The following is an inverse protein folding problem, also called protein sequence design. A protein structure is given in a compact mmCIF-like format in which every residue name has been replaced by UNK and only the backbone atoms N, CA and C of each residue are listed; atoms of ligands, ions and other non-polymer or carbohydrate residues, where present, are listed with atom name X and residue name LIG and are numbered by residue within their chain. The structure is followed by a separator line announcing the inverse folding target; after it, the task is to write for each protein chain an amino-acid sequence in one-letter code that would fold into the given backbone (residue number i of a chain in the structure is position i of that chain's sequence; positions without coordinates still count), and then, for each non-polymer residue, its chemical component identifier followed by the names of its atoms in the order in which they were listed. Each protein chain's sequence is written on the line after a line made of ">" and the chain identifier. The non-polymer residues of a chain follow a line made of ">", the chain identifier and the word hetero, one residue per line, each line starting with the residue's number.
data_IF_628859795455
#
_entry.id   IF_628859795455
#
_cell.length_a   1.000
_cell.length_b   1.000
_cell.length_c   1.000
_cell.angle_alpha   90.00
_cell.angle_beta   90.00
_cell.angle_gamma   90.00
#
_symmetry.space_group_name_H-M   'P 1'
#
loop_
_entity.id
_entity.type
_entity.pdbx_description
1 polymer ?
#
# COMPACT_ATOMS: atom_id res chain seq x y z
N UNK A 1 -21.88 25.88 43.56
CA UNK A 1 -22.91 24.63 43.05
C UNK A 1 -23.16 24.97 41.47
N UNK A 2 -23.46 26.41 40.90
CA UNK A 2 -23.22 26.58 39.90
C UNK A 2 -22.35 26.84 38.50
N UNK A 3 -20.83 26.77 38.94
CA UNK A 3 -19.68 26.42 38.17
C UNK A 3 -19.68 24.78 38.08
N UNK A 4 -19.79 24.20 39.39
CA UNK A 4 -19.72 22.78 38.69
C UNK A 4 -20.54 22.03 37.90
N UNK A 5 -21.75 22.30 37.82
CA UNK A 5 -22.87 21.80 37.09
C UNK A 5 -22.79 22.61 35.60
N UNK A 6 -22.07 23.86 35.41
CA UNK A 6 -21.66 24.50 33.97
C UNK A 6 -19.96 23.53 33.54
N UNK A 7 -19.47 22.81 34.11
CA UNK A 7 -18.50 22.75 34.01
C UNK A 7 -18.86 21.00 33.72
N UNK A 8 -19.58 20.66 34.34
CA UNK A 8 -20.45 19.29 33.74
C UNK A 8 -20.82 19.01 32.31
N UNK A 9 -21.75 19.67 32.16
CA UNK A 9 -22.78 20.21 30.83
C UNK A 9 -21.77 20.14 29.91
N UNK A 10 -20.39 21.00 30.08
CA UNK A 10 -19.67 20.55 28.66
C UNK A 10 -18.68 19.66 28.54
N UNK A 11 -18.61 18.53 29.53
CA UNK A 11 -18.05 17.39 29.74
C UNK A 11 -19.15 16.80 29.01
N UNK A 12 -20.47 16.54 28.97
CA UNK A 12 -21.44 16.17 28.53
C UNK A 12 -21.53 16.60 27.11
N UNK A 13 -21.57 17.75 26.82
CA UNK A 13 -21.27 17.81 25.39
C UNK A 13 -20.29 17.77 24.31
N UNK A 14 -19.46 17.79 24.89
CA UNK A 14 -17.95 16.89 24.30
C UNK A 14 -18.39 15.62 24.07
N UNK A 15 -18.73 14.68 24.98
CA UNK A 15 -18.29 13.58 25.22
C UNK A 15 -19.52 12.85 23.96
N UNK A 16 -20.32 13.36 23.68
CA UNK A 16 -21.45 12.51 22.65
C UNK A 16 -21.48 13.24 21.44
N UNK A 17 -20.19 13.91 20.72
CA UNK A 17 -20.00 13.78 19.26
C UNK A 17 -19.96 12.31 18.63
N UNK A 18 -20.54 11.37 18.23
CA UNK A 18 -20.91 10.64 17.77
C UNK A 18 -21.23 10.99 16.25
N UNK A 19 -19.71 10.70 15.51
CA UNK A 19 -19.78 11.03 14.25
C UNK A 19 -19.88 9.69 13.62
N UNK A 20 -21.18 9.84 12.16
CA UNK A 20 -21.00 8.92 11.38
C UNK A 20 -20.26 9.20 9.79
N UNK A 21 -19.30 8.37 9.31
CA UNK A 21 -18.20 8.32 8.39
C UNK A 21 -18.78 6.80 7.32
N UNK A 22 -19.03 7.47 5.96
CA UNK A 22 -19.04 6.52 5.07
C UNK A 22 -17.81 7.06 4.00
N UNK A 23 -17.34 6.10 3.53
CA UNK A 23 -16.31 6.44 2.52
C UNK A 23 -16.28 4.99 1.43
N UNK A 24 -15.14 5.23 0.48
CA UNK A 24 -15.10 4.31 -0.54
C UNK A 24 -13.95 4.36 -0.82
N UNK A 25 -13.37 3.05 -0.97
CA UNK A 25 -12.12 3.08 -1.78
C UNK A 25 -12.25 2.07 -2.70
N UNK A 26 -11.70 2.94 -3.65
CA UNK A 26 -10.76 2.07 -5.11
C UNK A 26 -9.66 1.92 -5.09
N UNK A 27 -9.24 0.21 -5.13
CA UNK A 27 -8.03 -0.42 -5.35
C UNK A 27 -7.35 -1.16 -6.23
N UNK A 28 -6.24 -0.87 -6.60
CA UNK A 28 -5.62 -1.44 -7.73
C UNK A 28 -4.62 -2.40 -6.93
N UNK A 29 -4.81 -3.49 -6.91
CA UNK A 29 -3.57 -4.51 -6.63
C UNK A 29 -3.15 -5.26 -7.75
N UNK A 30 -1.69 -5.59 -7.88
CA UNK A 30 -0.73 -5.70 -9.05
C UNK A 30 0.47 -6.10 -8.65
N UNK A 31 1.20 -7.41 -9.20
CA UNK A 31 2.39 -8.03 -8.39
C UNK A 31 3.81 -7.52 -9.51
N UNK A 32 3.48 -7.04 -10.91
CA UNK A 32 4.37 -6.72 -11.63
C UNK A 32 3.50 -5.43 -12.71
N UNK A 33 5.26 -4.81 -13.04
CA UNK A 33 4.70 -4.03 -14.34
C UNK A 33 4.18 -4.09 -15.84
N UNK A 34 4.03 -5.47 -15.95
CA UNK A 34 3.00 -5.78 -17.04
C UNK A 34 1.28 -5.78 -16.84
N UNK A 35 1.67 -5.74 -15.33
CA UNK A 35 -0.09 -5.37 -15.02
C UNK A 35 -1.46 -6.52 -15.48
N UNK A 36 -0.71 -7.76 -15.74
CA UNK A 36 -1.86 -9.02 -16.53
C UNK A 36 -2.45 -9.22 -15.20
N UNK A 37 -2.24 -9.53 -14.16
CA UNK A 37 -2.74 -9.99 -12.64
C UNK A 37 -3.37 -8.50 -11.89
N UNK A 38 -3.43 -7.60 -12.63
CA UNK A 38 -3.90 -6.57 -11.60
C UNK A 38 -5.26 -6.94 -11.20
N UNK A 39 -5.53 -6.39 -10.18
CA UNK A 39 -7.02 -6.43 -9.46
C UNK A 39 -8.03 -5.32 -9.20
N UNK A 40 -8.99 -4.83 -9.69
CA UNK A 40 -9.78 -4.24 -8.98
C UNK A 40 -10.85 -4.20 -8.07
N UNK A 41 -10.43 -3.44 -6.87
CA UNK A 41 -11.79 -3.91 -5.71
C UNK A 41 -12.19 -2.04 -5.46
N UNK A 42 -13.54 -2.31 -5.31
CA UNK A 42 -13.87 -1.42 -4.88
C UNK A 42 -14.91 -1.39 -3.38
N UNK A 43 -14.06 -0.87 -2.27
CA UNK A 43 -14.76 -1.25 -0.70
C UNK A 43 -15.75 0.03 -0.04
N UNK A 44 -16.66 -0.37 0.13
CA UNK A 44 -17.88 0.30 0.96
C UNK A 44 -17.97 0.13 2.13
N UNK A 45 -17.38 1.68 3.05
CA UNK A 45 -17.38 1.43 4.37
C UNK A 45 -18.11 2.10 5.46
N UNK A 46 -19.05 1.51 6.23
CA UNK A 46 -19.77 2.52 7.16
C UNK A 46 -18.78 2.35 8.70
N UNK A 47 -18.66 3.98 9.53
CA UNK A 47 -17.82 3.60 10.69
C UNK A 47 -16.55 2.47 10.91
N UNK A 48 -15.86 2.32 9.45
CA UNK A 48 -14.54 1.53 9.54
C UNK A 48 -15.14 -0.06 9.25
N UNK A 49 -16.35 -0.27 9.28
CA UNK A 49 -17.23 -1.58 9.32
C UNK A 49 -17.17 -1.98 7.35
N UNK A 50 -16.22 -2.46 6.59
CA UNK A 50 -17.29 -2.84 5.76
C UNK A 50 -18.39 -3.48 5.24
N UNK A 51 -19.29 -2.92 4.32
CA UNK A 51 -20.50 -3.82 4.18
C UNK A 51 -20.43 -3.98 2.73
N UNK A 52 -19.79 -3.88 1.99
CA UNK A 52 -20.13 -4.23 0.36
C UNK A 52 -18.65 -4.04 -0.02
N UNK A 53 -18.47 -5.08 -1.05
CA UNK A 53 -17.16 -4.68 -1.63
C UNK A 53 -17.64 -5.42 -3.79
N UNK A 54 -17.11 -4.73 -4.48
CA UNK A 54 -17.32 -5.14 -5.64
C UNK A 54 -15.54 -5.87 -5.74
N UNK A 55 -15.55 -6.78 -6.21
CA UNK A 55 -14.33 -7.46 -6.68
C UNK A 55 -13.47 -8.06 -7.78
N UNK A 56 -13.04 -7.54 -9.41
CA UNK A 56 -12.78 -7.83 -10.75
C UNK A 56 -12.58 -9.43 -10.51
N UNK A 57 -12.05 -10.12 -9.53
CA UNK A 57 -11.71 -11.77 -9.81
C UNK A 57 -13.04 -11.78 -9.49
N UNK A 58 -14.00 -11.57 -8.52
CA UNK A 58 -15.74 -12.43 -7.93
C UNK A 58 -16.33 -11.76 -9.80
N UNK A 59 -16.32 -10.63 -9.95
CA UNK A 59 -16.85 -9.43 -10.73
C UNK A 59 -18.60 -9.07 -10.91
N UNK A 60 -18.73 -8.99 -9.19
CA UNK A 60 -19.65 -9.01 -8.45
C UNK A 60 -19.78 -8.21 -7.10
N UNK A 61 -20.58 -7.49 -6.97
CA UNK A 61 -20.82 -7.25 -5.34
C UNK A 61 -21.26 -8.18 -4.35
N UNK A 62 -20.35 -8.14 -3.29
CA UNK A 62 -20.39 -9.19 -1.78
C UNK A 62 -20.64 -8.24 -1.05
N UNK A 63 -21.90 -8.52 0.00
CA UNK A 63 -22.15 -8.16 0.94
C UNK A 63 -20.97 -8.75 2.26
N UNK A 64 -20.66 -7.84 3.10
CA UNK A 64 -20.03 -8.58 4.54
C UNK A 64 -21.16 -7.90 5.77
N UNK A 65 -22.38 -7.29 5.75
CA UNK A 65 -23.19 -7.11 6.87
C UNK A 65 -24.66 -7.31 6.23
N UNK A 66 -25.32 -7.82 7.04
CA UNK A 66 -26.81 -8.13 6.68
C UNK A 66 -27.85 -7.08 5.57
N UNK A 67 -27.20 -5.93 6.05
CA UNK A 67 -27.41 -4.96 5.54
C UNK A 67 -26.63 -4.74 3.67
N UNK A 68 -25.54 -4.96 3.72
CA UNK A 68 -24.44 -5.13 2.82
C UNK A 68 -25.02 -5.93 1.64
N UNK A 69 -25.32 -7.33 2.32
CA UNK A 69 -25.82 -8.75 1.54
C UNK A 69 -27.26 -8.30 0.68
N UNK A 70 -28.33 -7.62 1.26
CA UNK A 70 -28.96 -6.75 0.53
C UNK A 70 -29.03 -5.54 -0.65
N UNK A 71 -28.15 -4.83 -0.17
CA UNK A 71 -27.75 -3.99 -1.42
C UNK A 71 -26.43 -4.14 -2.25
N UNK A 72 -25.71 -5.41 -1.82
CA UNK A 72 -25.23 -6.64 -2.92
C UNK A 72 -25.97 -7.26 -3.96
N UNK A 73 -26.73 -7.53 -3.11
CA UNK A 73 -28.11 -8.44 -4.30
C UNK A 73 -28.80 -7.81 -5.18
N UNK A 74 -28.90 -6.12 -4.38
CA UNK A 74 -29.59 -5.18 -5.11
C UNK A 74 -28.31 -4.60 -6.54
N UNK A 75 -27.40 -4.20 -6.37
CA UNK A 75 -26.57 -3.92 -7.19
C UNK A 75 -25.82 -4.74 -8.62
N UNK A 76 -26.03 -6.25 -8.22
CA UNK A 76 -25.96 -7.32 -8.76
C UNK A 76 -26.68 -7.31 -9.96
N UNK A 77 -28.50 -7.09 -9.50
CA UNK A 77 -29.71 -7.15 -10.70
C UNK A 77 -29.48 -6.00 -11.56
N UNK A 78 -28.59 -5.26 -11.39
CA UNK A 78 -28.01 -4.26 -12.63
C UNK A 78 -27.12 -4.50 -13.32
N UNK A 79 -27.66 -5.03 -15.10
CA UNK A 79 -26.34 -5.59 -15.34
C UNK A 79 -25.57 -4.32 -16.21
N UNK A 80 -26.00 -3.09 -16.75
CA UNK A 80 -25.11 -1.96 -16.86
C UNK A 80 -24.45 -1.68 -16.09
N UNK A 81 -24.91 -1.48 -14.40
CA UNK A 81 -23.87 -1.07 -13.44
C UNK A 81 -22.23 -2.14 -13.53
N UNK A 82 -23.01 -3.27 -13.60
CA UNK A 82 -21.73 -4.37 -12.79
C UNK A 82 -20.86 -4.62 -14.19
N UNK A 83 -21.19 -4.04 -15.60
CA UNK A 83 -20.88 -4.20 -16.93
C UNK A 83 -19.51 -3.02 -16.10
N UNK A 84 -19.93 -1.78 -16.29
CA UNK A 84 -18.77 -0.71 -16.05
C UNK A 84 -17.96 -1.27 -14.71
N UNK A 85 -18.68 -2.11 -13.75
CA UNK A 85 -17.69 -2.11 -12.59
C UNK A 85 -16.66 -2.95 -12.84
N UNK A 86 -16.70 -3.85 -13.57
CA UNK A 86 -15.73 -4.90 -14.30
C UNK A 86 -14.82 -4.34 -15.10
N UNK A 87 -15.59 -2.72 -16.25
CA UNK A 87 -14.38 -2.31 -16.90
C UNK A 87 -13.41 -1.33 -16.08
N UNK A 88 -13.59 -1.33 -14.84
CA UNK A 88 -12.87 -0.23 -13.67
C UNK A 88 -11.46 -0.93 -13.58
N UNK A 89 -11.53 -2.26 -13.86
CA UNK A 89 -10.19 -3.05 -14.14
C UNK A 89 -8.94 -2.63 -14.86
N UNK A 90 -9.86 -1.78 -16.25
CA UNK A 90 -8.97 -1.67 -17.48
C UNK A 90 -9.28 -0.20 -17.56
N UNK A 91 -10.28 0.72 -17.09
CA UNK A 91 -10.16 2.31 -17.67
C UNK A 91 -9.53 2.76 -16.28
N UNK A 92 -9.72 1.92 -15.15
CA UNK A 92 -9.64 2.92 -13.91
C UNK A 92 -7.92 2.60 -13.55
N UNK A 93 -7.73 0.89 -13.61
CA UNK A 93 -6.66 0.65 -12.81
C UNK A 93 -5.19 0.55 -13.55
N UNK A 94 -5.47 -0.02 -15.08
CA UNK A 94 -4.69 -0.02 -16.02
C UNK A 94 -4.35 1.43 -16.38
N UNK A 95 -5.72 1.98 -16.53
CA UNK A 95 -5.16 2.90 -17.11
C UNK A 95 -4.25 4.08 -15.76
N UNK A 96 -4.25 3.99 -14.93
CA UNK A 96 -3.50 5.36 -13.91
C UNK A 96 -2.89 4.91 -13.38
N UNK A 97 -2.13 3.22 -13.31
CA UNK A 97 -1.18 2.53 -13.07
C UNK A 97 -0.03 3.45 -14.07
N UNK A 98 -0.13 3.09 -15.92
CA UNK A 98 0.45 2.92 -16.98
C UNK A 98 1.33 4.80 -17.01
N UNK A 99 0.21 5.56 -16.45
CA UNK A 99 0.63 6.78 -16.21
C UNK A 99 1.64 7.36 -14.55
N UNK A 100 1.41 6.60 -13.98
CA UNK A 100 2.26 6.40 -12.73
C UNK A 100 3.76 6.24 -13.13
N UNK A 101 3.48 4.68 -13.74
CA UNK A 101 4.91 4.20 -14.36
C UNK A 101 5.93 4.56 -14.73
N UNK A 102 5.02 5.78 -16.33
CA UNK A 102 5.74 6.63 -16.94
C UNK A 102 6.04 7.98 -16.30
N UNK A 103 5.79 8.12 -15.45
CA UNK A 103 5.79 9.41 -14.62
C UNK A 103 6.85 9.02 -13.74
N UNK A 104 6.77 7.94 -13.07
CA UNK A 104 7.83 7.80 -11.89
C UNK A 104 9.13 7.26 -12.52
N UNK A 105 10.19 8.01 -12.86
CA UNK A 105 11.41 7.85 -12.55
C UNK A 105 11.80 6.76 -11.91
N UNK A 106 12.37 5.66 -11.97
CA UNK A 106 12.48 4.49 -10.97
C UNK A 106 13.05 5.11 -9.42
N UNK A 107 12.59 5.34 -8.78
CA UNK A 107 12.99 5.64 -6.93
C UNK A 107 13.81 5.08 -6.73
N UNK A 108 15.02 4.88 -7.38
CA UNK A 108 16.38 4.16 -7.18
C UNK A 108 16.98 5.53 -5.97
N UNK A 109 16.39 5.48 -5.07
CA UNK A 109 17.53 5.99 -4.17
C UNK A 109 18.29 5.05 -4.39
N UNK A 110 19.77 5.29 -4.83
CA UNK A 110 20.64 4.70 -4.48
C UNK A 110 21.30 4.30 -3.20
N UNK A 111 21.11 2.95 -2.58
CA UNK A 111 21.31 2.93 -1.00
C UNK A 111 22.62 2.77 -1.49
N UNK A 112 23.07 3.89 -0.83
CA UNK A 112 24.51 4.32 -1.29
C UNK A 112 25.33 3.56 0.01
N UNK A 113 25.71 2.08 0.00
CA UNK A 113 26.03 1.39 0.79
C UNK A 113 27.36 2.09 1.06
N UNK A 114 27.70 3.01 2.71
CA UNK A 114 28.77 3.36 2.51
C UNK A 114 29.90 2.24 3.09
N UNK A 115 30.92 1.90 2.50
CA UNK A 115 32.01 1.22 2.36
C UNK A 115 32.34 1.27 4.53
N UNK A 116 32.47 -0.10 4.97
CA UNK A 116 32.91 0.24 6.43
C UNK A 116 34.34 0.09 6.35
N UNK A 117 35.11 1.42 6.22
CA UNK A 117 36.47 1.74 6.51
C UNK A 117 37.04 0.62 7.66
N UNK A 118 37.50 -0.05 7.25
CA UNK A 118 38.23 -1.21 8.60
C UNK A 118 39.34 0.34 8.89
N UNK A 119 39.55 0.78 10.26
CA UNK A 119 40.51 1.17 10.63
C UNK A 119 41.76 0.16 11.50
N UNK A 120 42.77 0.56 11.14
CA UNK A 120 43.78 -0.14 11.71
C UNK A 120 43.97 0.42 13.23
N UNK A 121 44.14 -0.34 14.01
CA UNK A 121 43.73 0.59 16.01
C UNK A 121 45.60 0.26 15.54
N UNK A 122 46.48 1.18 16.11
CA UNK A 122 47.87 0.86 16.43
C UNK A 122 47.83 0.22 17.41
N UNK A 123 48.07 -1.24 17.64
CA UNK A 123 49.15 -1.72 18.54
C UNK A 123 50.45 -1.24 18.87
N UNK A 124 50.00 -0.01 19.72
CA UNK A 124 51.25 0.18 21.04
C UNK A 124 50.96 -0.52 22.27
N UNK A 125 51.53 -1.79 22.41
CA UNK A 125 51.53 -3.06 23.26
C UNK A 125 51.48 -2.50 24.67
N UNK A 126 49.90 -2.65 25.36
CA UNK A 126 49.41 -2.54 26.49
C UNK A 126 48.16 -3.69 25.81
N UNK A 127 48.20 -4.78 26.91
CA UNK A 127 47.08 -6.01 27.20
C UNK A 127 45.40 -5.53 27.00
N UNK A 128 45.27 -5.33 25.96
CA UNK A 128 43.35 -5.07 25.85
C UNK A 128 42.54 -6.66 25.15
N UNK A 129 41.95 -6.82 26.42
CA UNK A 129 41.00 -8.17 25.79
C UNK A 129 40.29 -8.57 24.41
N UNK A 130 40.66 -9.89 23.68
CA UNK A 130 40.20 -9.74 22.74
C UNK A 130 38.42 -9.57 22.35
N UNK A 131 37.99 -8.44 21.81
CA UNK A 131 36.82 -8.00 21.56
C UNK A 131 36.69 -8.64 20.29
N UNK A 132 35.86 -10.16 20.25
CA UNK A 132 35.44 -10.55 19.47
C UNK A 132 34.85 -10.00 18.19
N UNK A 133 35.84 -10.11 17.00
CA UNK A 133 36.01 -9.25 15.68
C UNK A 133 34.67 -10.23 15.17
N UNK A 134 33.77 -10.19 14.72
CA UNK A 134 32.94 -10.59 13.70
C UNK A 134 33.19 -9.97 12.72
N UNK A 135 33.52 -11.16 11.51
CA UNK A 135 34.33 -10.75 10.59
C UNK A 135 33.19 -10.59 9.48
N UNK A 136 33.37 -8.95 8.67
CA UNK A 136 32.03 -8.63 7.72
C UNK A 136 32.45 -9.58 6.30
N UNK A 137 31.88 -10.24 6.14
CA UNK A 137 31.34 -11.51 5.00
C UNK A 137 31.29 -10.10 3.95
N UNK A 138 32.60 -10.41 3.08
CA UNK A 138 32.62 -10.01 1.62
C UNK A 138 32.19 -10.17 0.83
N UNK A 139 30.92 -10.03 0.40
CA UNK A 139 29.76 -10.20 -0.31
C UNK A 139 31.00 -9.51 -1.82
N UNK A 140 31.45 -10.34 -2.67
CA UNK A 140 31.44 -9.84 -4.00
C UNK A 140 29.86 -9.81 -4.51
N UNK A 141 29.45 -8.04 -4.80
CA UNK A 141 28.42 -7.64 -5.84
C UNK A 141 28.90 -7.91 -7.45
N UNK A 142 28.51 -9.15 -8.11
CA UNK A 142 28.82 -9.28 -9.13
C UNK A 142 27.51 -8.39 -9.96
N UNK A 143 27.78 -7.07 -10.81
CA UNK A 143 26.22 -6.67 -11.47
C UNK A 143 26.54 -7.22 -12.74
N UNK A 144 25.61 -7.60 -13.09
CA UNK A 144 25.73 -8.27 -14.94
C UNK A 144 24.48 -7.39 -15.36
N UNK A 145 24.84 -6.19 -16.19
CA UNK A 145 23.68 -5.47 -16.90
C UNK A 145 24.83 -3.91 -17.61
N UNK A 146 25.23 -4.26 -18.83
CA UNK A 146 24.49 -4.19 -19.64
C UNK A 146 25.07 -4.42 -21.33
N UNK A 147 24.94 -5.91 -22.02
CA UNK A 147 25.69 -5.21 -23.16
C UNK A 147 24.56 -4.91 -24.22
N UNK A 148 24.52 -3.85 -24.74
CA UNK A 148 24.02 -3.18 -26.11
C UNK A 148 25.43 -3.23 -27.03
N UNK A 149 24.72 -4.30 -27.63
CA UNK A 149 25.64 -4.68 -29.00
C UNK A 149 25.65 -3.14 -30.03
N UNK A 150 26.51 -2.98 -30.40
CA UNK A 150 27.12 -2.10 -31.65
C UNK A 150 27.29 -3.19 -33.14
N UNK A 151 26.32 -3.32 -33.89
CA UNK A 151 26.03 -3.28 -35.29
C UNK A 151 26.95 -4.29 -35.90
N UNK A 152 26.28 -5.02 -37.08
CA UNK A 152 26.77 -5.21 -38.27
C UNK A 152 25.76 -6.31 -39.18
N UNK A 153 24.90 -6.13 -40.05
CA UNK A 153 25.49 -5.61 -41.20
C UNK A 153 24.31 -4.98 -42.37
#
# INVERSE_FOLDING_TARGET
>A
MASFLSVCLLFLSVYTADGYLEYVTARCEFTSSELKDIQYIQSLYYNKLEYIRFDSSVEKFVGYTEHGVKNAERLNKDPSFLAQMRAEKETYCQHNVKLYEQETLPFSDPATLRPCLSQTLPLSGESVDPVSLRPCLSQTLSLSGESVDPVSL
#
